data_IF_767078853602
#
_entry.id   IF_767078853602
#
_cell.length_a   1.000
_cell.length_b   1.000
_cell.length_c   1.000
_cell.angle_alpha   90.00
_cell.angle_beta   90.00
_cell.angle_gamma   90.00
#
_symmetry.space_group_name_H-M   'P 1'
#
loop_
_entity.id
_entity.type
_entity.pdbx_description
1 polymer ?
#
# COMPACT_ATOMS: atom_id res chain seq x y z
N UNK A 1 -3.17 44.98 50.07
CA UNK A 1 -3.63 44.53 48.72
C UNK A 1 -3.49 44.09 47.63
N UNK A 2 -4.43 43.26 46.99
CA UNK A 2 -4.02 41.96 46.58
C UNK A 2 -4.18 42.41 44.97
N UNK A 3 -2.99 42.23 44.10
CA UNK A 3 -2.94 42.21 42.61
C UNK A 3 -3.67 41.58 41.62
N UNK A 4 -4.36 41.47 41.21
CA UNK A 4 -5.04 41.15 39.82
C UNK A 4 -4.63 40.58 38.85
N UNK A 5 -3.92 39.30 38.70
CA UNK A 5 -3.64 39.05 37.36
C UNK A 5 -4.41 39.05 36.40
N UNK A 6 -4.73 39.82 34.86
CA UNK A 6 -4.83 39.64 34.09
C UNK A 6 -4.36 38.75 32.91
N UNK A 7 -5.36 37.57 33.28
CA UNK A 7 -4.88 36.79 31.92
C UNK A 7 -5.19 37.34 30.59
N UNK A 8 -4.58 37.91 29.79
CA UNK A 8 -5.10 38.16 28.20
C UNK A 8 -5.09 36.79 27.58
N UNK A 9 -6.18 36.04 27.27
CA UNK A 9 -5.97 34.78 26.44
C UNK A 9 -5.54 35.67 24.68
N UNK A 10 -5.05 35.22 23.97
CA UNK A 10 -4.05 35.13 22.97
C UNK A 10 -5.53 34.15 22.34
N UNK A 11 -6.54 35.03 21.23
CA UNK A 11 -7.33 34.11 20.03
C UNK A 11 -6.60 34.44 19.27
N UNK A 12 -6.38 33.15 18.68
CA UNK A 12 -5.18 32.69 17.66
C UNK A 12 -6.25 33.18 16.58
N UNK A 13 -6.66 33.69 15.80
CA UNK A 13 -7.52 33.71 14.31
C UNK A 13 -7.72 32.18 13.78
N UNK A 14 -9.34 31.93 13.99
CA UNK A 14 -9.59 30.91 13.22
C UNK A 14 -9.04 30.95 11.87
N UNK A 15 -8.35 30.09 11.39
CA UNK A 15 -7.54 29.76 10.27
C UNK A 15 -9.19 29.76 9.21
N UNK A 16 -9.05 31.17 8.23
CA UNK A 16 -9.89 31.38 7.30
C UNK A 16 -10.05 29.67 6.41
N UNK A 17 -11.32 28.97 6.50
CA UNK A 17 -11.09 27.47 5.72
C UNK A 17 -10.40 28.14 4.31
N UNK A 18 -9.79 27.81 3.82
CA UNK A 18 -9.32 27.76 2.37
C UNK A 18 -10.31 27.35 1.74
N UNK A 19 -10.44 28.02 -0.05
CA UNK A 19 -11.56 26.93 -0.94
C UNK A 19 -11.09 25.50 -0.81
N UNK A 20 -11.87 24.63 -1.41
CA UNK A 20 -11.29 23.39 -1.73
C UNK A 20 -10.81 23.61 -3.50
N UNK A 21 -9.81 23.00 -3.07
CA UNK A 21 -8.98 22.70 -4.54
C UNK A 21 -8.39 21.57 -5.52
N UNK A 22 -8.83 21.52 -6.65
CA UNK A 22 -8.05 20.40 -6.78
C UNK A 22 -6.82 20.92 -8.11
N UNK A 23 -5.80 19.92 -8.23
CA UNK A 23 -4.95 20.56 -8.94
C UNK A 23 -4.99 20.92 -10.01
N UNK A 24 -3.82 22.35 -10.78
CA UNK A 24 -4.23 22.38 -12.05
C UNK A 24 -3.59 21.66 -13.47
N UNK A 25 -2.35 20.68 -12.79
CA UNK A 25 -1.86 20.05 -13.10
C UNK A 25 -2.56 19.07 -14.21
N UNK A 26 -2.71 18.67 -15.64
CA UNK A 26 -2.98 17.48 -16.43
C UNK A 26 -2.95 16.09 -15.69
N UNK A 27 -3.73 15.39 -15.35
CA UNK A 27 -3.58 13.57 -15.15
C UNK A 27 -2.21 13.08 -15.06
N UNK A 28 -1.61 12.14 -14.61
CA UNK A 28 -0.48 11.64 -14.92
C UNK A 28 -0.31 10.37 -15.64
N UNK A 29 -2.05 10.15 -15.88
CA UNK A 29 -2.01 8.92 -16.60
C UNK A 29 -3.19 8.85 -17.73
N UNK A 30 -3.39 8.03 -18.78
CA UNK A 30 -4.16 8.32 -19.46
C UNK A 30 -5.05 7.21 -19.81
N UNK A 31 -5.98 7.26 -20.21
CA UNK A 31 -6.88 5.98 -20.42
C UNK A 31 -6.85 5.08 -21.88
N UNK A 32 -7.27 4.00 -21.79
CA UNK A 32 -6.94 3.05 -22.62
C UNK A 32 -7.97 2.57 -23.30
N UNK A 33 -9.48 2.27 -22.28
CA UNK A 33 -10.57 1.65 -22.50
C UNK A 33 -11.49 2.86 -22.16
N UNK A 34 -12.83 2.55 -23.18
CA UNK A 34 -13.97 3.91 -23.36
C UNK A 34 -14.39 3.60 -22.61
N UNK A 35 -15.09 5.03 -21.93
CA UNK A 35 -15.91 5.49 -20.74
C UNK A 35 -15.09 5.54 -19.33
N UNK A 36 -13.65 5.05 -19.44
CA UNK A 36 -12.75 5.59 -18.26
C UNK A 36 -12.32 7.44 -17.68
N UNK A 37 -12.52 6.97 -16.93
CA UNK A 37 -12.10 9.09 -16.90
C UNK A 37 -11.46 9.41 -15.81
N UNK A 38 -10.19 10.22 -15.65
CA UNK A 38 -9.13 10.22 -14.91
C UNK A 38 -9.22 11.89 -14.71
N UNK A 39 -9.38 11.91 -13.32
CA UNK A 39 -9.82 13.03 -13.11
C UNK A 39 -8.28 13.49 -11.60
N UNK A 40 -7.83 14.53 -12.11
CA UNK A 40 -6.32 14.57 -11.00
C UNK A 40 -6.91 15.36 -9.58
N UNK A 41 -6.53 14.85 -8.71
CA UNK A 41 -6.88 16.01 -7.54
C UNK A 41 -5.94 16.31 -6.62
N UNK A 42 -4.82 16.10 -6.67
CA UNK A 42 -3.52 17.08 -5.88
C UNK A 42 -2.43 16.16 -6.66
N UNK A 43 -1.25 17.22 -6.74
CA UNK A 43 0.37 17.09 -7.36
C UNK A 43 0.56 17.10 -6.28
N UNK A 44 2.25 16.81 -6.04
CA UNK A 44 3.04 16.84 -5.55
C UNK A 44 3.75 18.08 -5.72
N UNK A 45 3.94 19.21 -4.52
CA UNK A 45 3.97 20.44 -4.59
C UNK A 45 2.57 21.63 -4.31
N UNK A 46 1.51 20.60 -4.84
CA UNK A 46 0.30 21.99 -4.24
C UNK A 46 0.14 22.22 -2.97
N UNK A 47 -0.25 22.91 -2.66
CA UNK A 47 -0.54 24.05 -1.24
C UNK A 47 -1.98 23.78 -1.06
N UNK A 48 -2.01 23.81 0.12
CA UNK A 48 -3.30 23.66 0.38
C UNK A 48 -3.50 23.91 2.18
N UNK A 49 -3.95 25.26 2.64
CA UNK A 49 -4.16 25.80 3.64
C UNK A 49 -3.16 26.11 4.28
N UNK A 50 -1.73 25.85 4.21
CA UNK A 50 -0.04 25.31 4.48
C UNK A 50 0.58 24.01 4.84
N UNK A 51 -0.57 23.00 4.40
CA UNK A 51 0.16 21.71 3.89
C UNK A 51 0.32 22.06 2.55
N UNK A 52 1.91 21.13 2.10
CA UNK A 52 2.28 20.98 1.13
C UNK A 52 2.21 19.74 0.50
N UNK A 53 1.85 19.17 -0.49
CA UNK A 53 1.50 17.90 -0.82
C UNK A 53 3.24 17.17 -0.79
N UNK A 54 4.08 16.19 -0.62
CA UNK A 54 4.84 15.71 -0.91
C UNK A 54 4.68 14.61 -2.22
N UNK A 55 6.03 14.41 -2.46
CA UNK A 55 6.11 13.19 -3.75
C UNK A 55 6.01 11.98 -3.22
N UNK A 56 5.88 11.40 -4.01
CA UNK A 56 6.11 9.45 -3.86
C UNK A 56 5.16 9.22 -3.09
N UNK A 57 4.10 9.65 -3.92
CA UNK A 57 2.73 9.32 -3.06
C UNK A 57 2.48 7.49 -3.48
N UNK A 58 1.50 6.89 -2.31
CA UNK A 58 1.86 5.25 -2.34
C UNK A 58 0.27 4.77 -1.07
N UNK A 59 0.96 3.66 -0.80
CA UNK A 59 -0.60 3.32 -0.16
C UNK A 59 -1.63 4.24 0.40
N UNK A 60 -2.62 4.00 0.37
CA UNK A 60 -4.18 4.72 0.36
C UNK A 60 -4.86 4.13 1.69
N UNK A 61 -5.89 5.07 2.12
CA UNK A 61 -6.75 4.50 2.91
C UNK A 61 -7.81 5.60 2.96
N UNK A 62 -9.27 5.35 2.71
CA UNK A 62 -9.80 6.96 2.92
C UNK A 62 -11.70 6.56 3.58
N UNK A 63 -12.37 6.81 4.01
CA UNK A 63 -13.51 6.86 4.82
C UNK A 63 -14.14 7.99 4.93
N UNK A 64 -15.61 8.15 4.93
CA UNK A 64 -16.73 8.82 4.57
C UNK A 64 -16.58 9.34 6.26
N UNK A 65 -16.39 10.94 7.07
CA UNK A 65 -16.37 10.70 8.41
C UNK A 65 -17.80 11.74 8.77
N UNK A 66 -18.05 12.19 7.77
CA UNK A 66 -19.45 13.06 7.90
C UNK A 66 -20.15 12.99 6.19
N UNK A 67 -21.47 13.15 6.21
CA UNK A 67 -22.30 13.04 5.38
C UNK A 67 -21.83 14.14 3.60
N UNK A 68 -20.82 15.34 4.39
CA UNK A 68 -20.36 16.31 3.15
C UNK A 68 -18.19 15.92 3.71
N UNK A 69 -18.36 14.68 4.34
CA UNK A 69 -16.36 14.87 4.36
C UNK A 69 -15.82 13.55 4.07
N UNK A 70 -14.79 13.67 3.35
CA UNK A 70 -13.96 12.26 3.00
C UNK A 70 -12.70 12.69 4.03
N UNK A 71 -12.35 11.36 4.35
CA UNK A 71 -10.83 11.94 5.10
C UNK A 71 -10.32 10.75 4.08
N UNK A 72 -8.87 10.82 4.02
CA UNK A 72 -7.99 10.25 3.52
C UNK A 72 -6.98 10.18 4.01
N UNK A 73 -6.14 9.02 4.09
CA UNK A 73 -4.45 8.83 4.46
C UNK A 73 -3.84 8.26 3.36
N UNK A 74 -2.43 8.80 2.52
CA UNK A 74 -1.46 8.39 1.79
C UNK A 74 -0.62 8.54 2.53
N UNK A 75 0.44 7.44 2.27
CA UNK A 75 1.83 7.29 2.40
C UNK A 75 2.87 8.06 1.36
N UNK A 76 3.62 8.00 1.60
CA UNK A 76 4.88 9.12 0.86
C UNK A 76 6.05 8.09 1.20
N UNK A 77 6.66 7.07 0.27
CA UNK A 77 7.64 6.57 0.05
C UNK A 77 9.01 6.82 0.07
N UNK A 78 9.22 8.00 0.68
CA UNK A 78 10.46 8.84 1.08
C UNK A 78 11.36 7.80 1.72
N UNK A 79 13.00 7.75 0.94
CA UNK A 79 13.59 7.11 2.12
C UNK A 79 14.74 7.94 2.30
N UNK A 80 15.43 7.81 2.54
CA UNK A 80 16.68 8.97 3.81
C UNK A 80 17.84 8.07 2.69
N UNK A 81 17.76 8.04 1.24
CA UNK A 81 18.89 7.74 0.59
C UNK A 81 19.69 8.80 -0.35
N UNK A 82 20.18 8.20 -1.31
CA UNK A 82 21.45 9.39 -2.26
C UNK A 82 20.88 10.17 -2.98
N UNK A 83 19.25 10.61 -3.02
CA UNK A 83 18.61 11.14 -3.93
C UNK A 83 17.39 11.80 -3.51
N UNK A 84 16.91 11.15 -2.26
CA UNK A 84 16.05 11.61 -1.67
C UNK A 84 16.37 12.25 -0.32
N UNK A 85 16.26 13.37 0.07
CA UNK A 85 17.11 13.09 1.95
C UNK A 85 15.82 12.92 2.85
N UNK A 86 14.69 12.66 2.24
CA UNK A 86 12.90 12.77 3.47
C UNK A 86 13.05 11.58 3.88
N UNK A 87 12.43 11.69 4.77
CA UNK A 87 11.83 10.24 5.65
C UNK A 87 10.44 10.19 5.19
N UNK A 88 10.01 8.87 5.69
CA UNK A 88 8.61 8.66 4.87
C UNK A 88 7.54 9.21 5.67
N UNK A 89 6.32 9.93 5.24
CA UNK A 89 5.58 10.23 5.87
C UNK A 89 4.08 9.67 5.56
N UNK A 90 2.95 10.13 5.81
CA UNK A 90 1.43 9.96 6.21
C UNK A 90 1.07 11.78 6.37
N UNK A 91 -0.15 12.09 4.68
CA UNK A 91 -0.67 12.82 4.51
C UNK A 91 -1.95 12.54 5.44
N UNK A 92 -2.77 13.47 6.00
CA UNK A 92 -4.23 13.38 5.95
C UNK A 92 -4.57 14.57 5.45
N UNK A 93 -5.74 13.89 4.55
CA UNK A 93 -6.25 15.05 3.61
C UNK A 93 -7.80 14.82 4.36
N UNK A 94 -7.95 16.24 4.24
CA UNK A 94 -10.32 16.12 3.76
C UNK A 94 -10.56 16.66 2.56
N UNK A 95 -11.47 15.54 2.50
CA UNK A 95 -11.93 15.89 0.65
C UNK A 95 -13.37 16.46 0.96
N UNK A 96 -14.29 17.37 -0.12
CA UNK A 96 -15.85 17.22 -0.04
C UNK A 96 -15.90 16.20 -0.79
N UNK A 97 -17.24 16.43 -0.99
CA UNK A 97 -18.10 15.08 -1.77
C UNK A 97 -17.47 15.40 -3.32
N UNK A 98 -17.26 16.14 -3.82
CA UNK A 98 -16.61 16.16 -5.13
C UNK A 98 -15.28 15.94 -5.35
N UNK A 99 -14.27 15.87 -4.07
CA UNK A 99 -13.19 15.21 -4.07
C UNK A 99 -11.98 16.31 -4.28
N UNK A 100 -12.60 17.34 -4.19
CA UNK A 100 -11.69 18.54 -3.80
C UNK A 100 -11.13 18.58 -2.61
N UNK A 101 -9.96 18.83 -2.62
CA UNK A 101 -9.26 18.90 -1.39
C UNK A 101 -9.45 20.10 0.02
N UNK A 102 -9.81 19.84 0.77
CA UNK A 102 -10.63 21.32 1.75
C UNK A 102 -9.28 21.45 2.46
N UNK A 103 -8.70 20.54 3.42
CA UNK A 103 -7.49 20.40 4.33
C UNK A 103 -6.25 19.64 3.99
N UNK A 104 -5.39 19.54 4.40
CA UNK A 104 -4.15 18.43 4.65
C UNK A 104 -3.52 19.02 5.97
N UNK A 105 -2.86 17.50 6.56
CA UNK A 105 -1.50 17.84 6.90
C UNK A 105 -1.01 16.51 7.32
N UNK A 106 0.21 16.38 7.66
CA UNK A 106 1.08 15.03 8.16
C UNK A 106 0.57 14.52 9.37
N UNK A 107 -0.25 13.43 9.51
CA UNK A 107 -0.27 12.41 10.36
C UNK A 107 1.06 12.07 10.77
N UNK A 108 2.18 11.18 10.30
CA UNK A 108 3.42 11.25 10.08
C UNK A 108 4.11 11.99 9.34
N UNK A 109 5.15 12.71 10.17
CA UNK A 109 6.25 13.67 9.46
C UNK A 109 7.21 13.35 9.14
N UNK A 110 8.07 13.51 8.50
CA UNK A 110 9.72 12.94 8.28
C UNK A 110 10.58 12.85 9.88
N UNK A 111 9.77 13.53 10.41
CA UNK A 111 10.95 13.81 11.61
C UNK A 111 11.13 12.56 12.74
N UNK A 112 10.18 11.81 12.79
CA UNK A 112 9.41 10.16 13.18
C UNK A 112 10.77 9.46 13.03
N UNK A 113 11.26 9.56 11.72
CA UNK A 113 12.56 9.16 11.04
C UNK A 113 12.19 7.50 10.44
N UNK A 114 10.73 7.34 10.08
CA UNK A 114 10.53 6.12 9.08
C UNK A 114 10.73 6.21 7.71
N UNK A 115 11.13 5.13 7.05
CA UNK A 115 11.89 5.30 5.83
C UNK A 115 10.98 4.22 4.74
N UNK A 116 10.40 4.64 3.92
CA UNK A 116 9.80 3.85 2.90
C UNK A 116 8.40 3.28 3.39
N UNK A 117 7.56 3.96 3.47
CA UNK A 117 5.83 3.79 3.81
C UNK A 117 5.40 2.85 2.60
N UNK A 118 5.50 2.00 1.78
CA UNK A 118 4.70 1.75 0.72
C UNK A 118 3.15 1.57 1.09
N UNK A 119 2.26 0.06 0.29
CA UNK A 119 1.23 -0.08 0.60
C UNK A 119 0.27 0.23 2.12
N UNK A 120 -0.79 0.49 1.97
CA UNK A 120 -1.53 0.23 3.09
C UNK A 120 -2.64 0.00 3.28
N UNK A 121 -3.65 -0.68 4.15
CA UNK A 121 -5.03 -1.08 4.46
C UNK A 121 -5.33 -0.06 5.47
N UNK A 122 -7.12 0.71 5.65
CA UNK A 122 -7.81 0.72 6.31
C UNK A 122 -8.57 0.02 6.94
N UNK A 123 -8.56 -0.42 8.03
CA UNK A 123 -9.13 -1.03 8.59
C UNK A 123 -10.36 -0.91 9.77
N UNK A 124 -11.61 -1.18 9.91
CA UNK A 124 -11.84 -0.64 11.37
C UNK A 124 -11.70 -1.46 12.73
N UNK A 125 -11.56 -0.66 13.77
CA UNK A 125 -10.92 -1.08 15.28
C UNK A 125 -11.99 -1.06 16.55
N UNK A 126 -13.29 -1.65 16.60
CA UNK A 126 -13.84 -1.23 17.35
C UNK A 126 -14.84 -0.13 16.89
N UNK A 127 -14.94 -0.19 15.61
CA UNK A 127 -16.33 0.89 15.58
C UNK A 127 -15.38 2.35 14.86
N UNK A 128 -13.93 2.33 15.17
CA UNK A 128 -12.54 3.75 14.73
C UNK A 128 -12.09 3.10 13.61
N UNK A 129 -12.02 3.75 12.54
CA UNK A 129 -10.62 3.37 11.12
C UNK A 129 -9.38 3.46 11.79
N UNK A 130 -8.84 2.67 11.47
CA UNK A 130 -7.19 2.63 11.32
C UNK A 130 -6.78 2.48 10.07
N UNK A 131 -5.39 3.26 10.02
CA UNK A 131 -4.83 3.03 8.86
C UNK A 131 -3.31 2.41 9.50
N UNK A 132 -2.99 1.05 8.76
CA UNK A 132 -2.28 -0.13 8.72
C UNK A 132 -1.00 0.19 7.78
N UNK A 133 0.02 0.45 7.87
CA UNK A 133 1.30 0.42 6.95
C UNK A 133 2.67 -0.30 7.55
N UNK A 134 3.87 -0.27 6.69
CA UNK A 134 5.24 -0.43 7.31
C UNK A 134 5.84 0.04 6.28
N UNK A 135 7.35 -0.31 6.62
CA UNK A 135 8.47 0.47 6.12
C UNK A 135 8.63 -0.34 5.34
N UNK A 136 8.90 -0.32 3.75
CA UNK A 136 10.01 -1.57 3.10
C UNK A 136 11.97 -1.17 3.39
N UNK A 137 11.97 -0.99 4.76
CA UNK A 137 13.69 -0.24 4.72
C UNK A 137 14.17 -1.26 6.26
N UNK A 138 14.23 -2.67 6.06
CA UNK A 138 15.01 -2.96 6.81
C UNK A 138 16.33 -2.70 7.46
N UNK A 139 16.66 -1.64 6.71
CA UNK A 139 18.24 -0.72 6.81
C UNK A 139 17.86 0.40 7.58
N UNK A 140 16.54 0.74 8.09
CA UNK A 140 16.19 1.59 8.78
C UNK A 140 16.72 1.51 10.28
N UNK A 141 16.60 2.46 10.99
CA UNK A 141 16.93 2.61 12.96
C UNK A 141 15.41 1.57 12.97
N UNK A 142 14.79 1.10 12.80
CA UNK A 142 13.48 0.28 12.89
C UNK A 142 13.21 -0.69 12.41
N UNK A 143 14.18 -1.14 11.69
CA UNK A 143 14.69 -2.79 11.07
C UNK A 143 13.45 -3.21 10.29
N UNK A 144 12.76 -2.44 9.60
CA UNK A 144 11.50 -2.33 8.85
C UNK A 144 10.66 -2.48 9.61
N UNK A 145 9.67 -2.29 10.68
CA UNK A 145 8.81 -2.07 11.52
C UNK A 145 7.49 -1.49 11.26
N UNK A 146 6.43 -1.96 11.43
CA UNK A 146 4.61 -1.83 10.89
C UNK A 146 4.31 -0.60 11.97
N UNK A 147 3.14 -0.03 11.45
CA UNK A 147 2.47 0.79 12.46
C UNK A 147 1.34 0.74 11.84
N UNK A 148 0.08 0.91 13.34
CA UNK A 148 -1.43 0.72 12.80
C UNK A 148 -1.98 2.18 13.32
N UNK A 149 -2.23 3.29 12.99
CA UNK A 149 -2.04 4.75 13.21
C UNK A 149 -4.19 4.81 13.34
N UNK A 150 -4.32 5.35 14.41
CA UNK A 150 -5.46 5.85 15.09
C UNK A 150 -5.98 7.19 14.45
N UNK A 151 -7.23 6.80 13.99
CA UNK A 151 -7.69 8.16 12.59
C UNK A 151 -9.05 9.15 13.90
N UNK A 152 -9.29 8.60 14.79
CA UNK A 152 -9.52 9.16 15.93
C UNK A 152 -9.12 10.17 16.53
N UNK A 153 -7.55 9.61 16.61
CA UNK A 153 -6.70 10.05 17.87
C UNK A 153 -5.62 11.03 16.81
N UNK A 154 -5.02 10.48 16.09
CA UNK A 154 -3.97 11.07 14.72
C UNK A 154 -2.65 10.28 15.72
N UNK A 155 -2.52 9.33 16.62
CA UNK A 155 -1.51 8.46 17.19
C UNK A 155 -1.70 7.08 16.41
N UNK A 156 -0.16 6.51 15.99
CA UNK A 156 0.10 5.65 16.02
C UNK A 156 0.87 4.55 17.14
N UNK A 157 0.32 3.41 16.80
CA UNK A 157 1.46 2.21 17.72
C UNK A 157 2.52 1.48 16.69
N UNK A 158 3.57 1.55 17.05
CA UNK A 158 4.41 0.70 16.33
C UNK A 158 4.01 -0.91 16.42
N UNK A 159 4.37 -1.96 15.67
CA UNK A 159 4.14 -3.19 15.48
C UNK A 159 4.39 -4.18 15.34
N UNK A 160 6.28 -4.20 16.23
CA UNK A 160 6.93 -4.95 15.77
C UNK A 160 7.31 -6.60 15.94
N UNK A 161 5.97 -6.45 16.34
CA UNK A 161 5.43 -8.08 16.37
C UNK A 161 4.60 -8.82 15.10
N UNK A 162 4.62 -7.82 14.43
CA UNK A 162 4.14 -8.38 12.74
C UNK A 162 5.50 -8.98 12.47
N UNK A 163 6.69 -8.57 12.53
CA UNK A 163 7.73 -8.96 12.15
C UNK A 163 8.57 -7.76 11.99
N UNK A 164 10.38 -8.14 11.15
CA UNK A 164 11.19 -6.63 10.80
C UNK A 164 11.28 -7.38 9.49
N UNK A 165 10.84 -6.81 8.18
CA UNK A 165 11.19 -7.11 7.21
C UNK A 165 10.90 -5.92 6.02
N UNK A 166 11.08 -6.37 4.72
CA UNK A 166 10.65 -5.33 4.10
C UNK A 166 9.19 -5.39 4.03
N UNK A 167 8.83 -4.70 5.16
CA UNK A 167 6.73 -4.65 4.57
C UNK A 167 6.56 -3.95 3.35
N UNK A 168 5.61 -4.23 2.78
CA UNK A 168 4.85 -3.69 1.69
C UNK A 168 3.59 -3.86 1.61
N UNK A 169 2.81 -4.56 2.81
CA UNK A 169 1.11 -4.31 3.06
C UNK A 169 1.04 -5.05 4.77
N UNK A 170 0.21 -4.70 5.36
CA UNK A 170 -0.54 -4.79 6.47
C UNK A 170 -1.83 -5.08 6.68
N UNK A 171 -2.43 -6.21 6.42
CA UNK A 171 -3.66 -6.50 5.90
C UNK A 171 -4.57 -6.93 7.03
N UNK A 172 -5.71 -6.21 7.70
CA UNK A 172 -6.25 -6.79 8.46
C UNK A 172 -7.65 -7.59 7.91
N UNK A 173 -7.79 -9.03 7.98
CA UNK A 173 -9.06 -9.74 7.04
C UNK A 173 -10.16 -9.53 8.05
N UNK A 174 -10.85 -9.53 7.73
CA UNK A 174 -12.50 -8.92 7.96
C UNK A 174 -13.26 -10.24 7.97
N UNK A 175 -14.27 -10.22 8.97
CA UNK A 175 -15.46 -11.64 8.74
C UNK A 175 -14.90 -13.39 9.33
N UNK A 176 -13.69 -13.30 10.23
CA UNK A 176 -12.91 -14.46 10.70
C UNK A 176 -13.36 -14.63 11.93
N UNK A 177 -13.44 -15.78 12.60
CA UNK A 177 -14.12 -16.19 13.92
C UNK A 177 -12.98 -15.07 14.56
N UNK A 178 -11.46 -15.10 14.46
CA UNK A 178 -10.18 -14.22 15.12
C UNK A 178 -9.59 -13.70 14.19
N UNK A 179 -9.25 -12.70 14.93
CA UNK A 179 -8.44 -11.99 14.38
C UNK A 179 -6.87 -12.39 13.59
N UNK A 180 -6.85 -12.00 11.89
CA UNK A 180 -5.75 -12.38 11.40
C UNK A 180 -5.66 -11.31 10.67
N UNK A 181 -4.01 -10.82 10.43
CA UNK A 181 -3.83 -9.74 9.55
C UNK A 181 -2.57 -10.22 9.34
N UNK A 182 -2.74 -10.17 7.47
CA UNK A 182 -1.58 -10.52 6.58
C UNK A 182 -0.87 -9.38 6.41
N UNK A 183 0.66 -10.24 6.46
CA UNK A 183 2.11 -9.19 6.04
C UNK A 183 2.27 -9.51 5.24
N UNK A 184 2.72 -8.94 3.92
CA UNK A 184 2.87 -8.71 2.83
C UNK A 184 4.65 -8.14 3.00
N UNK A 185 5.38 -9.45 2.51
CA UNK A 185 6.89 -8.88 2.19
C UNK A 185 7.81 -8.84 0.82
N UNK A 186 8.22 -7.29 0.47
CA UNK A 186 9.27 -7.89 -0.36
C UNK A 186 10.26 -8.70 0.28
N UNK A 187 10.43 -9.40 -0.23
CA UNK A 187 11.74 -10.43 0.14
C UNK A 187 13.14 -9.96 -0.73
N UNK A 188 13.90 -8.98 -0.46
CA UNK A 188 15.29 -8.75 -1.00
C UNK A 188 15.86 -10.57 -1.92
N UNK A 189 16.08 -9.97 -3.20
CA UNK A 189 17.22 -11.25 -3.98
C UNK A 189 16.13 -12.69 -3.92
N UNK A 190 14.64 -12.47 -4.04
CA UNK A 190 13.82 -13.73 -4.61
C UNK A 190 13.53 -14.22 -3.30
N UNK A 191 13.27 -13.49 -2.56
CA UNK A 191 12.65 -14.90 -1.30
C UNK A 191 11.76 -13.71 -0.58
N UNK A 192 10.26 -14.00 -0.50
CA UNK A 192 9.58 -13.20 0.35
C UNK A 192 8.80 -14.33 1.02
N UNK A 193 8.48 -14.49 2.28
CA UNK A 193 7.24 -15.13 2.71
C UNK A 193 6.03 -14.43 3.09
N UNK A 194 4.71 -15.35 3.09
CA UNK A 194 3.56 -14.60 3.48
C UNK A 194 3.33 -14.49 4.81
N UNK A 195 3.42 -13.85 5.69
CA UNK A 195 3.37 -14.04 7.12
C UNK A 195 1.72 -13.20 7.58
N UNK A 196 1.36 -14.03 8.46
CA UNK A 196 -0.17 -14.09 9.11
C UNK A 196 0.29 -13.65 10.77
N UNK A 197 -0.31 -12.72 11.42
CA UNK A 197 -0.42 -12.80 12.54
C UNK A 197 -1.94 -13.23 13.08
N UNK A 198 -1.96 -13.71 14.18
CA UNK A 198 -3.56 -14.00 14.88
C UNK A 198 -3.44 -13.94 16.02
N UNK A 199 -4.98 -13.51 16.22
CA UNK A 199 -5.04 -13.32 17.48
C UNK A 199 -6.35 -13.25 17.65
N UNK A 200 -7.30 -13.12 19.07
CA UNK A 200 -8.41 -13.21 19.12
C UNK A 200 -8.96 -11.91 18.77
N UNK A 201 -8.65 -10.55 18.94
CA UNK A 201 -9.26 -9.40 18.22
C UNK A 201 -8.60 -8.64 17.55
N UNK A 202 -8.50 -7.64 16.39
CA UNK A 202 -7.44 -6.96 16.16
C UNK A 202 -6.72 -5.97 17.18
N UNK A 203 -7.91 -5.13 18.11
CA UNK A 203 -7.08 -4.16 18.69
C UNK A 203 -6.02 -5.25 19.35
N UNK A 204 -6.14 -6.64 19.86
CA UNK A 204 -5.24 -7.51 20.44
C UNK A 204 -4.01 -7.43 19.95
N UNK A 205 -3.94 -7.43 18.50
CA UNK A 205 -3.16 -8.15 17.44
C UNK A 205 -2.43 -6.39 17.18
N UNK A 206 -3.26 -5.58 17.43
CA UNK A 206 -2.27 -4.04 17.36
C UNK A 206 -1.43 -3.83 18.82
N UNK A 207 -1.85 -4.52 19.47
CA UNK A 207 -1.01 -4.33 21.24
C UNK A 207 0.01 -5.54 21.12
N UNK A 208 0.25 -6.88 20.42
CA UNK A 208 1.19 -7.63 20.38
C UNK A 208 0.86 -8.53 20.89
N UNK A 209 -0.62 -9.21 20.94
CA UNK A 209 -1.22 -10.34 21.98
C UNK A 209 -1.61 -11.17 20.80
N UNK A 210 -0.63 -11.43 20.44
CA UNK A 210 -1.07 -12.83 19.34
C UNK A 210 0.39 -13.48 19.06
N UNK A 211 0.42 -14.11 17.72
CA UNK A 211 1.57 -15.22 17.18
C UNK A 211 1.56 -14.85 15.73
N UNK A 212 3.15 -14.27 15.16
CA UNK A 212 3.31 -14.43 14.18
C UNK A 212 3.46 -15.75 13.24
N UNK A 213 3.11 -16.37 12.15
CA UNK A 213 3.18 -17.42 11.53
C UNK A 213 3.31 -17.28 9.82
N UNK A 214 4.17 -18.27 9.13
CA UNK A 214 4.13 -18.14 7.82
C UNK A 214 3.59 -19.19 7.24
N UNK A 215 2.90 -19.06 5.66
CA UNK A 215 2.34 -20.01 5.40
C UNK A 215 3.28 -21.00 4.86
N UNK A 216 2.78 -22.91 5.05
CA UNK A 216 3.90 -23.29 4.70
C UNK A 216 2.80 -24.71 3.75
N UNK A 217 3.02 -25.00 2.42
CA UNK A 217 1.94 -25.63 2.26
C UNK A 217 2.47 -27.13 2.35
N UNK A 218 1.14 -27.84 2.24
CA UNK A 218 0.66 -29.48 3.25
C UNK A 218 1.08 -30.73 1.91
N UNK A 219 2.17 -31.41 2.30
CA UNK A 219 2.59 -32.73 1.79
C UNK A 219 3.59 -32.30 0.54
N UNK A 220 3.97 -31.38 0.89
CA UNK A 220 5.66 -31.25 0.36
C UNK A 220 6.65 -31.62 0.80
N UNK A 221 7.71 -32.05 -0.13
CA UNK A 221 8.92 -32.90 0.87
C UNK A 221 10.16 -31.65 0.55
N UNK A 222 9.83 -31.02 -0.29
CA UNK A 222 10.78 -29.93 -0.65
C UNK A 222 11.46 -29.13 0.74
N UNK A 223 12.87 -28.76 0.50
CA UNK A 223 13.13 -27.93 1.78
C UNK A 223 12.56 -26.79 1.84
N UNK A 224 12.66 -26.35 0.91
CA UNK A 224 12.41 -24.45 0.31
C UNK A 224 11.19 -24.97 -0.66
N UNK A 225 9.65 -25.01 -0.91
CA UNK A 225 8.71 -24.62 -1.79
C UNK A 225 8.78 -23.55 -2.58
N UNK A 226 8.25 -23.71 -3.45
CA UNK A 226 8.72 -22.04 -4.17
C UNK A 226 7.69 -22.13 -5.52
N UNK A 227 7.73 -20.95 -6.02
CA UNK A 227 6.69 -20.99 -7.19
C UNK A 227 6.75 -22.08 -8.34
N UNK A 228 8.01 -22.83 -8.57
CA UNK A 228 8.14 -24.00 -9.69
C UNK A 228 7.51 -25.31 -8.88
N UNK A 229 6.81 -24.67 -7.68
CA UNK A 229 6.15 -25.96 -7.18
C UNK A 229 4.33 -25.79 -7.86
N UNK A 230 4.18 -24.74 -8.15
CA UNK A 230 2.57 -24.65 -8.30
C UNK A 230 2.74 -23.76 -10.12
N UNK A 231 1.52 -23.99 -10.57
CA UNK A 231 1.54 -23.47 -12.42
C UNK A 231 0.08 -22.81 -11.89
N UNK A 232 -0.17 -22.35 -13.19
CA UNK A 232 -1.03 -21.08 -13.62
C UNK A 232 -2.86 -21.97 -13.11
N UNK A 233 -3.42 -21.44 -13.03
CA UNK A 233 -4.56 -22.68 -12.56
C UNK A 233 -4.73 -23.45 -11.14
N UNK A 234 -3.54 -23.61 -10.92
CA UNK A 234 -3.19 -25.04 -9.67
C UNK A 234 -3.84 -24.18 -8.14
N UNK A 235 -4.20 -25.35 -7.32
CA UNK A 235 -3.63 -24.80 -5.80
C UNK A 235 -3.21 -25.93 -4.89
N UNK A 236 -2.54 -25.37 -4.26
CA UNK A 236 -1.31 -25.59 -2.96
C UNK A 236 -2.34 -25.68 -1.74
N UNK A 237 -2.83 -26.16 -1.25
CA UNK A 237 -3.33 -26.53 0.02
C UNK A 237 -1.84 -26.19 0.94
N UNK A 238 -2.68 -25.34 2.35
CA UNK A 238 -1.26 -25.31 3.38
C UNK A 238 -1.88 -24.62 4.70
N UNK A 239 -0.90 -24.34 5.59
CA UNK A 239 -1.33 -23.79 6.85
C UNK A 239 -0.34 -23.19 6.88
N UNK A 240 -0.98 -21.55 7.95
CA UNK A 240 0.28 -20.92 8.70
C UNK A 240 1.01 -21.30 9.87
N UNK A 241 2.21 -21.62 10.63
CA UNK A 241 3.08 -22.54 11.17
C UNK A 241 3.76 -21.43 12.04
N UNK A 242 3.50 -21.59 13.39
CA UNK A 242 4.43 -20.54 14.04
C UNK A 242 5.85 -20.43 13.76
N UNK A 243 6.04 -18.88 13.95
CA UNK A 243 7.72 -18.88 13.40
C UNK A 243 7.78 -18.41 15.53
N UNK A 244 8.82 -19.34 15.88
CA UNK A 244 9.37 -19.01 16.96
C UNK A 244 10.13 -17.47 17.29
N UNK A 245 9.85 -16.39 17.12
CA UNK A 245 9.87 -14.85 17.43
C UNK A 245 10.11 -14.38 18.37
N UNK A 246 10.64 -13.65 18.72
CA UNK A 246 11.27 -12.55 20.14
C UNK A 246 10.80 -10.82 18.84
N UNK A 247 10.79 -9.95 19.97
CA UNK A 247 10.27 -8.32 19.82
C UNK A 247 11.81 -8.12 18.83
N UNK A 248 12.56 -8.22 19.81
CA UNK A 248 14.17 -7.98 18.79
C UNK A 248 14.53 -9.15 17.57
N UNK A 249 13.53 -10.02 16.68
CA UNK A 249 14.34 -10.91 15.73
C UNK A 249 14.53 -9.91 14.56
N UNK A 250 15.43 -9.84 14.49
CA UNK A 250 16.15 -9.02 13.15
C UNK A 250 15.20 -9.79 11.76
N UNK A 251 15.70 -8.79 10.42
CA UNK A 251 15.03 -9.65 9.42
C UNK A 251 15.64 -11.07 8.81
N UNK A 252 16.94 -11.11 9.13
CA UNK A 252 17.68 -12.42 8.82
C UNK A 252 17.59 -13.62 9.52
N UNK A 253 17.27 -13.29 10.91
CA UNK A 253 16.66 -14.30 11.49
C UNK A 253 15.51 -14.28 11.63
N UNK A 254 14.44 -13.42 10.75
CA UNK A 254 13.14 -14.00 10.54
C UNK A 254 13.02 -14.82 9.58
N UNK A 255 13.96 -14.80 8.29
CA UNK A 255 14.01 -15.26 7.35
C UNK A 255 14.29 -16.62 7.56
N UNK A 256 15.64 -16.87 8.15
CA UNK A 256 16.04 -17.89 8.54
C UNK A 256 15.23 -18.69 9.12
N UNK A 257 14.27 -18.58 10.31
CA UNK A 257 13.17 -19.17 10.81
C UNK A 257 12.31 -19.50 10.03
N UNK A 258 11.60 -18.69 8.94
CA UNK A 258 10.68 -19.51 8.10
C UNK A 258 11.15 -20.22 7.03
N UNK A 259 12.74 -20.11 6.65
CA UNK A 259 12.82 -21.19 5.99
C UNK A 259 13.03 -22.38 7.00
N UNK A 260 13.50 -22.62 8.05
CA UNK A 260 13.75 -23.77 9.24
C UNK A 260 12.25 -24.50 9.01
N UNK A 261 11.02 -24.31 9.16
CA UNK A 261 10.04 -24.36 9.39
C UNK A 261 9.29 -25.02 7.90
N UNK A 262 9.56 -24.91 6.81
CA UNK A 262 9.67 -25.06 4.94
C UNK A 262 9.03 -23.93 4.86
N UNK A 263 8.17 -22.75 5.05
CA UNK A 263 7.77 -21.81 4.61
C UNK A 263 7.90 -21.41 3.11
N UNK A 264 7.07 -21.46 1.97
CA UNK A 264 6.87 -21.40 0.55
C UNK A 264 7.64 -19.88 0.24
N UNK A 265 8.32 -19.87 -0.72
CA UNK A 265 9.69 -18.59 -0.90
C UNK A 265 8.61 -18.27 -2.08
N UNK A 266 8.16 -17.32 -2.02
CA UNK A 266 7.77 -16.48 -3.15
C UNK A 266 8.89 -15.31 -3.72
N UNK A 267 8.57 -14.69 -4.89
CA UNK A 267 10.17 -13.88 -5.43
C UNK A 267 10.12 -12.60 -4.66
N UNK A 268 8.65 -11.72 -4.79
CA UNK A 268 8.59 -10.39 -4.43
C UNK A 268 7.00 -10.48 -3.99
N UNK A 269 6.49 -10.05 -3.10
CA UNK A 269 5.42 -9.96 -3.00
C UNK A 269 5.54 -8.58 -2.25
N UNK A 270 4.79 -7.72 -3.54
CA UNK A 270 4.70 -6.13 -3.32
C UNK A 270 3.19 -5.58 -2.72
N UNK A 271 2.10 -5.68 -3.02
CA UNK A 271 0.85 -5.30 -1.96
C UNK A 271 0.02 -7.09 -1.85
N UNK A 272 -1.09 -6.65 -1.12
CA UNK A 272 -2.16 -7.91 -0.60
C UNK A 272 -3.25 -6.96 -0.20
N UNK A 273 -4.53 -7.52 -0.73
CA UNK A 273 -5.79 -7.08 -0.41
C UNK A 273 -6.77 -8.15 0.04
N UNK A 274 -7.36 -7.80 0.76
CA UNK A 274 -8.87 -8.45 1.97
C UNK A 274 -10.34 -8.33 0.57
N UNK A 275 -10.45 -9.50 0.29
CA UNK A 275 -11.66 -8.91 -0.33
C UNK A 275 -13.18 -8.88 0.72
N UNK A 276 -13.50 -7.58 0.27
CA UNK A 276 -14.56 -7.72 1.21
C UNK A 276 -15.78 -7.78 0.74
N UNK A 277 -16.25 -8.76 0.05
CA UNK A 277 -17.78 -9.38 -0.46
C UNK A 277 -16.82 -10.47 -0.11
N UNK A 278 -16.27 -11.31 0.31
CA UNK A 278 -15.80 -13.03 0.48
C UNK A 278 -15.01 -12.77 1.12
N UNK A 279 -15.39 -13.10 3.32
CA UNK A 279 -14.64 -13.06 4.01
C UNK A 279 -13.25 -14.74 4.20
N UNK A 280 -12.10 -13.79 4.10
CA UNK A 280 -11.15 -15.01 3.85
C UNK A 280 -10.66 -15.08 2.89
N UNK A 281 -11.05 -14.28 1.72
CA UNK A 281 -9.88 -14.54 0.61
C UNK A 281 -9.13 -13.05 0.75
N UNK A 282 -8.09 -13.49 0.04
CA UNK A 282 -6.67 -12.18 0.31
C UNK A 282 -6.37 -12.46 -1.15
N UNK A 283 -6.20 -11.30 -1.75
CA UNK A 283 -5.49 -11.01 -2.92
C UNK A 283 -3.73 -10.70 -2.90
N UNK A 284 -3.35 -11.31 -3.49
CA UNK A 284 -1.51 -10.35 -3.41
C UNK A 284 -0.91 -10.59 -4.94
N UNK A 285 -0.29 -9.71 -4.86
CA UNK A 285 1.09 -9.46 -6.18
C UNK A 285 1.86 -10.42 -5.78
N UNK A 286 2.91 -10.97 -6.50
CA UNK A 286 4.17 -11.60 -6.70
C UNK A 286 4.65 -10.74 -8.24
N UNK A 287 5.52 -9.34 -7.80
CA UNK A 287 5.85 -8.87 -9.29
C UNK A 287 6.97 -9.71 -10.12
N UNK A 288 7.38 -10.90 -9.40
CA UNK A 288 8.11 -11.59 -10.02
C UNK A 288 9.25 -10.66 -9.97
N UNK A 289 10.54 -11.61 -10.61
CA UNK A 289 12.30 -10.73 -10.69
C UNK A 289 13.15 -11.42 -11.77
N UNK A 290 13.54 -10.40 -12.42
CA UNK A 290 15.13 -10.86 -13.18
C UNK A 290 15.31 -12.26 -13.25
N UNK A 291 15.22 -13.11 -14.02
CA UNK A 291 16.05 -15.05 -14.12
C UNK A 291 15.51 -15.35 -12.07
N UNK A 292 14.32 -15.09 -12.31
CA UNK A 292 13.66 -16.16 -11.03
C UNK A 292 12.44 -16.59 -11.78
N UNK A 293 12.19 -17.79 -11.10
CA UNK A 293 11.12 -18.60 -11.48
C UNK A 293 9.54 -18.03 -11.71
N UNK A 294 9.53 -16.55 -11.21
CA UNK A 294 8.76 -15.53 -12.02
C UNK A 294 8.93 -14.56 -12.59
N UNK A 295 9.14 -14.36 -13.97
CA UNK A 295 9.67 -13.25 -14.32
C UNK A 295 8.70 -11.99 -14.58
N UNK A 296 7.60 -12.07 -15.01
CA UNK A 296 6.72 -11.12 -15.39
C UNK A 296 5.56 -10.97 -13.86
N UNK A 297 5.78 -11.78 -12.98
CA UNK A 297 4.88 -11.85 -11.66
C UNK A 297 3.64 -12.67 -11.57
N UNK A 298 3.04 -12.81 -10.59
CA UNK A 298 2.00 -13.51 -10.64
C UNK A 298 1.02 -12.59 -9.31
N UNK A 299 -0.21 -12.98 -9.88
CA UNK A 299 -1.09 -12.78 -8.94
C UNK A 299 -2.09 -13.97 -8.24
N UNK A 300 -2.24 -14.34 -6.99
CA UNK A 300 -2.37 -15.14 -6.06
C UNK A 300 -3.74 -14.64 -5.62
N UNK A 301 -4.45 -15.43 -5.60
CA UNK A 301 -5.69 -15.93 -4.72
C UNK A 301 -4.98 -16.96 -3.05
N UNK A 302 -5.52 -16.35 -2.04
CA UNK A 302 -5.56 -17.45 -0.49
C UNK A 302 -6.56 -17.17 -0.04
N UNK A 303 -7.39 -18.29 0.01
CA UNK A 303 -8.41 -18.93 0.45
C UNK A 303 -8.13 -19.48 2.07
N UNK A 304 -8.94 -18.33 2.91
CA UNK A 304 -8.60 -18.91 4.62
C UNK A 304 -9.71 -19.63 5.17
N UNK A 305 -9.23 -20.57 5.52
CA UNK A 305 -10.52 -21.36 6.20
C UNK A 305 -10.97 -20.58 7.15
N UNK A 306 -12.48 -19.73 7.43
CA UNK A 306 -13.13 -18.81 8.40
C UNK A 306 -13.11 -18.94 9.53
N UNK A 307 -13.33 -20.82 9.81
CA UNK A 307 -13.48 -21.58 11.17
C UNK A 307 -12.34 -21.86 11.45
N UNK A 308 -11.03 -22.23 10.83
CA UNK A 308 -9.62 -22.26 11.25
C UNK A 308 -8.46 -21.60 10.66
N UNK A 309 -8.39 -20.27 11.00
CA UNK A 309 -7.68 -19.03 10.02
C UNK A 309 -6.21 -19.72 9.90
N UNK A 310 -5.93 -20.73 10.67
CA UNK A 310 -4.55 -21.39 10.23
C UNK A 310 -4.27 -22.07 8.70
N UNK A 311 -5.38 -22.24 8.54
CA UNK A 311 -5.41 -23.14 7.30
C UNK A 311 -6.27 -21.97 5.86
N UNK A 312 -5.12 -22.70 4.74
CA UNK A 312 -5.08 -21.64 3.54
C UNK A 312 -4.86 -22.15 2.31
N UNK A 313 -5.38 -22.52 1.64
CA UNK A 313 -5.62 -22.80 0.00
C UNK A 313 -4.86 -21.63 -0.93
N UNK A 314 -3.70 -21.86 -1.83
CA UNK A 314 -2.85 -20.64 -2.75
C UNK A 314 -3.23 -21.18 -3.49
N UNK A 315 -4.56 -20.54 -4.77
CA UNK A 315 -3.97 -20.40 -6.53
C UNK A 315 -3.34 -19.01 -6.76
N UNK A 316 -2.70 -19.57 -7.87
CA UNK A 316 -2.25 -18.97 -9.41
C UNK A 316 -3.65 -18.34 -9.98
N UNK A 317 -4.14 -16.85 -9.46
CA UNK A 317 -4.95 -16.68 -10.38
C UNK A 317 -4.48 -16.15 -11.78
N UNK A 318 -3.65 -15.67 -11.98
CA UNK A 318 -3.16 -14.72 -12.63
C UNK A 318 -1.54 -15.27 -12.89
N UNK A 319 -1.00 -15.37 -13.82
CA UNK A 319 0.29 -16.12 -14.25
C UNK A 319 0.53 -14.98 -15.48
N UNK A 320 1.67 -14.10 -15.33
CA UNK A 320 2.39 -12.84 -16.42
C UNK A 320 3.27 -13.56 -17.28
N UNK A 321 4.03 -14.72 -16.87
CA UNK A 321 5.03 -15.64 -17.63
C UNK A 321 4.21 -16.53 -18.76
N UNK A 322 2.80 -16.59 -18.21
CA UNK A 322 1.98 -18.04 -19.18
C UNK A 322 1.44 -16.85 -20.44
N UNK A 323 1.34 -15.04 -20.04
CA UNK A 323 0.43 -14.39 -21.07
C UNK A 323 1.36 -13.29 -21.17
N UNK A 324 0.96 -12.37 -22.37
CA UNK A 324 1.76 -10.63 -22.23
C UNK A 324 0.58 -9.68 -21.83
N UNK A 325 0.08 -9.67 -21.01
CA UNK A 325 -1.44 -9.44 -20.86
C UNK A 325 -0.79 -8.45 -19.64
N UNK A 326 0.17 -9.60 -18.72
CA UNK A 326 0.53 -8.62 -17.52
C UNK A 326 2.02 -8.82 -17.19
N UNK A 327 2.56 -8.07 -16.51
CA UNK A 327 3.81 -7.71 -16.32
C UNK A 327 4.43 -6.95 -14.66
N UNK A 328 4.53 -7.76 -14.11
CA UNK A 328 5.59 -7.14 -12.90
C UNK A 328 4.00 -6.43 -12.08
N UNK A 329 3.13 -6.75 -11.70
CA UNK A 329 1.71 -6.75 -10.63
C UNK A 329 2.67 -6.17 -9.18
N UNK A 330 2.03 -5.24 -9.06
CA UNK A 330 2.36 -4.08 -7.45
C UNK A 330 1.39 -4.30 -6.63
N UNK A 331 0.13 -2.77 -6.94
CA UNK A 331 -0.65 -2.66 -5.98
C UNK A 331 -1.87 -3.31 -6.46
N UNK A 332 -2.59 -3.24 -5.28
CA UNK A 332 -3.94 -4.35 -5.90
C UNK A 332 -4.92 -3.45 -4.89
N UNK A 333 -6.60 -3.18 -5.43
CA UNK A 333 -7.65 -3.35 -5.04
C UNK A 333 -9.03 -4.03 -5.57
N UNK A 334 -9.80 -4.21 -4.53
CA UNK A 334 -10.87 -5.51 -4.95
C UNK A 334 -12.12 -4.59 -4.56
N UNK A 335 -12.82 -4.78 -5.70
CA UNK A 335 -14.43 -4.60 -5.50
C UNK A 335 -15.08 -5.53 -5.50
N UNK A 336 -16.61 -6.06 -5.38
CA UNK A 336 -16.89 -7.12 -5.16
C UNK A 336 -17.31 -7.88 -6.91
N UNK A 337 -17.12 -6.75 -7.89
CA UNK A 337 -17.08 -7.21 -9.28
C UNK A 337 -15.64 -7.22 -9.82
N UNK A 338 -14.68 -6.51 -9.41
CA UNK A 338 -13.41 -6.99 -10.27
C UNK A 338 -11.86 -6.43 -9.12
N UNK A 339 -10.94 -7.32 -10.05
CA UNK A 339 -9.48 -6.38 -9.02
C UNK A 339 -8.59 -5.72 -10.10
N UNK A 340 -8.52 -4.75 -9.22
CA UNK A 340 -7.88 -3.66 -10.14
C UNK A 340 -6.12 -3.85 -9.67
N UNK A 341 -5.39 -3.54 -10.92
CA UNK A 341 -4.03 -3.93 -10.76
C UNK A 341 -3.20 -2.79 -11.46
N UNK A 342 -2.15 -2.59 -10.45
CA UNK A 342 -1.21 -1.70 -11.11
C UNK A 342 0.35 -2.68 -11.34
N UNK A 343 1.06 -1.74 -12.50
CA UNK A 343 2.02 -2.49 -13.15
C UNK A 343 2.99 -1.59 -12.36
N UNK A 344 4.85 -2.18 -11.88
CA UNK A 344 5.65 -1.87 -11.58
C UNK A 344 6.91 -2.28 -12.88
N UNK A 345 7.05 -1.70 -13.91
CA UNK A 345 7.84 -2.23 -15.20
C UNK A 345 9.12 -2.09 -14.73
N UNK A 346 9.66 -2.09 -13.71
CA UNK A 346 10.99 -1.45 -13.58
C UNK A 346 12.19 -2.49 -14.39
N UNK A 347 11.77 -3.88 -14.88
CA UNK A 347 12.90 -4.46 -15.46
C UNK A 347 12.73 -4.69 -16.68
N UNK A 348 11.02 -4.26 -17.33
CA UNK A 348 10.92 -3.74 -18.81
C UNK A 348 11.29 -2.28 -19.19
N UNK A 349 12.62 -2.05 -19.71
CA UNK A 349 13.10 -1.19 -20.59
C UNK A 349 12.08 -0.38 -21.24
N UNK A 350 11.02 -0.99 -21.50
CA UNK A 350 10.38 -0.78 -22.75
C UNK A 350 8.62 -0.32 -22.71
N UNK A 351 7.95 0.48 -22.28
CA UNK A 351 6.49 0.32 -22.30
C UNK A 351 6.34 0.91 -20.81
N UNK A 352 4.90 1.22 -20.68
CA UNK A 352 4.30 2.64 -19.83
C UNK A 352 3.65 1.10 -18.44
N UNK A 353 3.88 1.86 -17.30
CA UNK A 353 2.75 0.96 -16.57
C UNK A 353 1.62 1.36 -16.60
N UNK A 354 0.82 -0.32 -16.20
CA UNK A 354 -0.75 0.05 -16.74
C UNK A 354 -1.33 -0.30 -15.61
N UNK A 355 -2.62 0.33 -15.51
CA UNK A 355 -3.87 0.04 -14.60
C UNK A 355 -4.32 -1.17 -15.84
N UNK A 356 -4.66 -2.26 -14.82
CA UNK A 356 -5.28 -3.35 -15.30
C UNK A 356 -6.51 -3.78 -14.76
N UNK A 357 -7.58 -4.11 -15.19
CA UNK A 357 -8.42 -4.58 -14.51
C UNK A 357 -8.96 -6.35 -14.81
N UNK A 358 -9.21 -7.02 -13.79
CA UNK A 358 -9.58 -8.38 -14.29
C UNK A 358 -11.14 -8.47 -13.46
N UNK A 359 -11.96 -8.76 -14.33
CA UNK A 359 -13.24 -9.22 -13.80
C UNK A 359 -13.99 -10.39 -13.37
N UNK A 360 -14.42 -10.46 -12.28
CA UNK A 360 -14.99 -11.61 -12.10
C UNK A 360 -15.64 -12.43 -12.95
N UNK A 361 -17.06 -11.52 -13.57
CA UNK A 361 -17.95 -12.47 -13.98
C UNK A 361 -17.45 -13.67 -14.93
N UNK A 362 -16.55 -12.48 -16.09
CA UNK A 362 -15.75 -13.50 -17.13
C UNK A 362 -14.60 -13.74 -16.84
N UNK A 363 -14.04 -13.22 -16.50
CA UNK A 363 -12.42 -13.71 -16.07
C UNK A 363 -11.77 -13.04 -17.05
N UNK A 364 -12.13 -11.76 -17.73
CA UNK A 364 -11.47 -11.33 -18.60
C UNK A 364 -10.18 -10.38 -18.09
N UNK A 365 -8.80 -10.36 -18.48
CA UNK A 365 -8.25 -8.79 -18.24
C UNK A 365 -7.76 -7.60 -18.98
N UNK A 366 -8.28 -6.22 -18.31
CA UNK A 366 -7.88 -5.73 -19.79
C UNK A 366 -7.15 -4.24 -19.04
N UNK A 367 -6.10 -3.85 -19.70
CA UNK A 367 -5.65 -2.55 -19.54
C UNK A 367 -6.50 -1.47 -19.59
N UNK A 368 -6.70 -0.67 -18.54
CA UNK A 368 -7.79 0.40 -18.94
C UNK A 368 -7.12 1.86 -18.68
N UNK A 369 -5.87 1.68 -18.31
CA UNK A 369 -5.03 3.38 -18.34
C UNK A 369 -3.59 2.73 -18.24
N UNK A 370 -3.04 3.63 -18.46
CA UNK A 370 -1.77 3.72 -18.46
C UNK A 370 -0.83 5.14 -17.63
N UNK A 371 0.11 5.49 -17.52
CA UNK A 371 0.60 6.21 -16.96
C UNK A 371 1.20 7.17 -18.48
N UNK A 372 1.26 8.78 -18.09
CA UNK A 372 0.96 9.28 -19.26
C UNK A 372 2.79 9.44 -20.04
N UNK A 373 2.85 9.33 -21.43
CA UNK A 373 4.09 9.49 -21.90
C UNK A 373 4.68 11.11 -21.89
N UNK A 374 3.79 11.90 -21.49
CA UNK A 374 4.36 13.08 -21.74
C UNK A 374 6.21 13.43 -21.58
N UNK A 375 7.19 14.29 -22.51
CA UNK A 375 7.72 14.03 -22.69
C UNK A 375 8.26 15.27 -21.67
N UNK A 376 8.57 15.16 -20.28
CA UNK A 376 9.54 15.59 -19.53
C UNK A 376 10.48 15.16 -19.70
N UNK A 377 11.50 16.02 -19.82
CA UNK A 377 13.15 15.90 -20.25
C UNK A 377 13.94 14.63 -19.26
N UNK A 378 13.89 13.47 -19.57
CA UNK A 378 13.83 12.26 -18.65
C UNK A 378 15.38 12.58 -18.46
N UNK A 379 16.14 13.00 -17.67
CA UNK A 379 17.17 13.24 -16.91
C UNK A 379 17.80 11.72 -16.92
N UNK A 380 17.20 11.03 -16.32
CA UNK A 380 17.38 9.93 -15.49
C UNK A 380 17.15 8.45 -16.64
N UNK A 381 18.18 7.43 -16.71
CA UNK A 381 18.23 6.52 -17.33
C UNK A 381 16.99 5.62 -17.42
N UNK A 382 15.73 5.94 -17.11
CA UNK A 382 14.43 5.03 -16.97
C UNK A 382 13.72 4.80 -17.77
N UNK A 383 13.62 6.20 -18.47
CA UNK A 383 12.70 6.07 -19.94
C UNK A 383 11.30 6.13 -19.72
N UNK A 384 10.34 5.65 -20.16
CA UNK A 384 8.95 5.62 -20.14
C UNK A 384 8.56 4.62 -19.32
N UNK A 385 9.04 3.60 -18.48
CA UNK A 385 8.63 3.42 -17.21
C UNK A 385 9.48 3.81 -16.32
N UNK A 386 9.75 4.60 -16.05
CA UNK A 386 9.87 5.20 -15.21
C UNK A 386 8.72 5.87 -13.90
N UNK A 387 7.93 5.99 -14.44
CA UNK A 387 6.46 6.71 -13.66
C UNK A 387 6.02 5.45 -13.06
N UNK A 388 5.49 5.07 -12.17
CA UNK A 388 4.77 3.93 -11.45
C UNK A 388 3.55 4.54 -10.59
N UNK A 389 2.75 3.87 -11.32
CA UNK A 389 0.89 4.09 -10.23
C UNK A 389 0.73 2.98 -9.40
N UNK A 390 1.04 3.92 -8.29
CA UNK A 390 1.08 3.34 -6.77
C UNK A 390 -0.41 3.36 -6.03
N UNK A 391 -0.26 3.14 -4.78
CA UNK A 391 -1.49 3.09 -4.31
C UNK A 391 -2.98 2.88 -4.97
N UNK A 392 -3.72 2.20 -4.86
CA UNK A 392 -5.03 2.01 -5.31
C UNK A 392 -5.66 1.51 -4.14
N UNK A 393 -7.31 1.97 -4.18
CA UNK A 393 -8.42 1.37 -3.35
C UNK A 393 -10.02 1.84 -3.95
N UNK A 394 -10.60 0.61 -3.70
CA UNK A 394 -12.03 1.49 -4.04
C UNK A 394 -12.58 2.10 -3.24
N UNK A 395 -13.50 3.43 -3.89
CA UNK A 395 -13.99 4.23 -3.63
C UNK A 395 -15.12 4.22 -3.92
N UNK A 396 -16.20 3.21 -4.27
CA UNK A 396 -17.09 3.41 -4.60
C UNK A 396 -18.62 3.69 -3.27
N UNK A 397 -17.97 3.38 -2.82
CA UNK A 397 -18.87 4.12 -1.22
C UNK A 397 -18.59 5.38 -0.59
N UNK A 398 -17.45 6.51 -1.52
CA UNK A 398 -16.61 7.53 -1.50
C UNK A 398 -17.36 8.51 -2.40
N UNK A 399 -17.65 8.06 -3.99
CA UNK A 399 -17.98 8.78 -4.83
C UNK A 399 -19.27 7.79 -5.83
N UNK A 400 -19.50 6.80 -5.52
CA UNK A 400 -20.35 6.04 -5.90
C UNK A 400 -19.79 4.43 -7.18
N UNK A 401 -20.45 3.71 -7.31
CA UNK A 401 -19.87 2.24 -8.02
C UNK A 401 -19.19 2.45 -9.53
N UNK A 402 -17.76 1.97 -9.15
CA UNK A 402 -16.75 2.15 -10.53
C UNK A 402 -15.67 3.60 -10.27
N UNK A 403 -16.10 3.85 -9.17
CA UNK A 403 -14.85 4.94 -8.98
C UNK A 403 -13.68 4.74 -8.15
N UNK A 404 -13.10 4.88 -7.73
CA UNK A 404 -11.18 4.58 -7.60
C UNK A 404 -10.51 5.46 -7.23
N UNK A 405 -9.88 5.46 -5.52
CA UNK A 405 -8.60 6.60 -5.61
C UNK A 405 -7.35 5.64 -5.75
N UNK A 406 -6.17 6.62 -6.47
CA UNK A 406 -5.16 5.33 -6.81
C UNK A 406 -3.99 7.31 -7.08
N UNK A 407 -2.32 6.46 -6.89
CA UNK A 407 -1.87 7.54 -7.30
C UNK A 407 -0.84 7.10 -8.34
N UNK A 408 0.07 7.89 -8.48
CA UNK A 408 1.45 7.92 -9.39
C UNK A 408 2.52 8.60 -8.81
N UNK A 409 3.83 7.64 -8.50
CA UNK A 409 4.81 8.17 -8.48
C UNK A 409 5.56 8.64 -9.76
N UNK A 410 6.33 10.08 -9.62
CA UNK A 410 7.02 10.27 -11.33
C UNK A 410 8.32 10.78 -10.69
N UNK A 411 9.19 9.70 -10.49
CA UNK A 411 10.26 9.87 -10.18
C UNK A 411 11.44 10.72 -11.00
N UNK A 412 10.99 10.75 -12.42
CA UNK A 412 11.42 12.23 -12.30
C UNK A 412 11.29 13.63 -12.44
N UNK A 413 10.23 13.80 -11.51
CA UNK A 413 9.66 14.91 -11.72
C UNK A 413 10.16 15.96 -10.86
N UNK A 414 11.06 16.88 -10.13
CA UNK A 414 11.71 17.23 -8.73
C UNK A 414 10.82 18.38 -8.50
N UNK A 415 9.97 18.11 -7.05
CA UNK A 415 9.43 19.22 -6.20
C UNK A 415 9.87 19.36 -4.82
N UNK A 416 9.88 20.45 -4.58
CA UNK A 416 10.88 21.01 -3.36
C UNK A 416 10.07 19.86 -1.86
N UNK A 417 10.80 19.64 -0.97
CA UNK A 417 10.59 18.09 -0.19
C UNK A 417 9.69 19.20 1.00
N UNK A 418 8.28 19.14 1.78
CA UNK A 418 8.24 20.02 3.08
C UNK A 418 8.61 19.86 4.24
N UNK A 419 9.10 20.88 5.41
CA UNK A 419 9.55 20.29 6.17
C UNK A 419 7.89 20.08 7.42
N UNK A 420 8.17 19.61 8.50
CA UNK A 420 9.71 18.96 9.17
C UNK A 420 10.09 18.15 8.64
N UNK A 421 11.43 17.59 8.43
CA UNK A 421 12.43 16.42 7.90
C UNK A 421 13.49 16.40 8.68
N UNK A 422 14.01 15.25 9.05
CA UNK A 422 15.50 15.14 9.21
C UNK A 422 16.79 15.93 8.24
N UNK A 423 16.44 16.05 7.46
CA UNK A 423 17.27 17.04 6.51
C UNK A 423 16.41 18.21 6.06
N UNK A 424 17.20 19.13 5.35
CA UNK A 424 16.79 20.62 5.15
C UNK A 424 15.90 20.85 4.24
N UNK A 425 14.64 21.75 4.29
CA UNK A 425 13.45 22.05 3.75
C UNK A 425 13.87 22.56 2.28
N UNK A 426 15.37 22.54 1.79
CA UNK A 426 15.10 22.78 0.33
C UNK A 426 15.95 21.53 -0.01
N UNK A 427 15.43 20.55 0.15
CA UNK A 427 15.69 19.05 -0.59
C UNK A 427 14.65 19.31 -1.47
N UNK A 428 14.75 18.39 -2.54
CA UNK A 428 14.21 18.46 -3.92
C UNK A 428 13.96 16.75 -4.02
N UNK A 429 12.55 15.92 -3.51
CA UNK A 429 12.49 14.88 -3.66
C UNK A 429 11.40 14.30 -5.27
N UNK A 430 11.21 13.86 -5.28
CA UNK A 430 10.38 13.06 -6.77
C UNK A 430 9.19 14.01 -6.00
N UNK A 431 8.11 13.68 -7.78
CA UNK A 431 7.27 14.23 -7.68
C UNK A 431 6.11 13.22 -7.65
N UNK A 432 4.63 13.28 -7.75
CA UNK A 432 3.65 12.03 -8.17
C UNK A 432 2.22 13.12 -7.76
N UNK A 433 1.20 12.39 -7.87
CA UNK A 433 -0.19 12.92 -8.06
C UNK A 433 -1.07 11.66 -7.68
N UNK A 434 -2.08 12.43 -6.78
CA UNK A 434 -3.24 12.05 -6.81
C UNK A 434 -4.61 11.97 -7.23
N UNK A 435 -5.23 10.92 -7.96
CA UNK A 435 -6.20 10.59 -8.97
C UNK A 435 -6.96 9.86 -8.66
N UNK A 436 -8.48 10.33 -8.99
CA UNK A 436 -9.84 9.84 -9.21
C UNK A 436 -10.12 9.63 -10.39
N UNK A 437 -10.53 7.97 -10.26
CA UNK A 437 -10.82 7.05 -11.82
C UNK A 437 -11.61 6.54 -11.87
N UNK A 438 -12.47 6.36 -12.53
CA UNK A 438 -14.07 5.99 -13.03
C UNK A 438 -13.59 5.28 -14.22
N UNK A 439 -13.96 3.49 -13.18
CA UNK A 439 -13.77 2.47 -14.70
C UNK A 439 -15.50 1.76 -14.85
N UNK A 440 -15.56 2.24 -15.65
CA UNK A 440 -17.22 1.21 -16.17
C UNK A 440 -16.76 -0.41 -15.51
N UNK A 441 -17.97 -1.17 -14.95
CA UNK A 441 -18.30 -2.26 -14.31
C UNK A 441 -17.41 -3.00 -13.50
N UNK A 442 -16.91 -1.82 -12.74
CA UNK A 442 -15.89 -2.46 -11.26
C UNK A 442 -16.53 -2.04 -10.32
#
# INVERSE_FOLDING_TARGET
MLAALWVIGIQLPASANAAPITTSEPPQLVPLADGVMIEPVLTAGDVVGGYQMSGVPDGLGAFRSSATTIELYMNHELAFADDDPSNARISHLTLDNSGAVVSGEYAVTGSEGFEEFCSATLATVGGTPWFFTGEEAPRSSREGSSIALNSATGRYVETPWFGHMYHENVVPVEGLDRSLVVVAEDGQAGRSQLYVYTSSTLRRSIHGEGTLRAWVPTGHTDANPSPYDIAGGQTLSGRFVRIPQRMNTSPKELEAASQAIGAFDFVRIEDAVADPADPGVVYFADTGAARKETFRGRIYKLSIDPSRPTRADLEVLLDGDASDDMFNPDNLAVSAKALVIQEDRNYARSGYNRLLVYRFADESLEAVARTDPRPIAIKRAGGPGAWESSGVIDASELFGEGWWLLDVQAGDVRVSVPGPSLVPDSAEGEGGQLLRVFIPNT
#
